data_IF_466162573940
#
_entry.id   IF_466162573940
#
_cell.length_a   1.000
_cell.length_b   1.000
_cell.length_c   1.000
_cell.angle_alpha   90.00
_cell.angle_beta   90.00
_cell.angle_gamma   90.00
#
_symmetry.space_group_name_H-M   'P 1'
#
loop_
_entity.id
_entity.type
_entity.pdbx_description
1 polymer ?
#
# COMPACT_ATOMS: atom_id res chain seq x y z
N UNK A 1 7.75 -6.17 10.93
CA UNK A 1 9.04 -5.57 11.44
C UNK A 1 8.68 -4.21 12.79
N UNK A 2 7.43 -4.52 13.02
CA UNK A 2 6.75 -3.20 13.78
C UNK A 2 8.07 -3.55 15.50
N UNK A 3 8.16 -1.57 15.62
CA UNK A 3 9.06 -1.57 16.53
C UNK A 3 8.26 -2.21 18.54
N UNK A 4 7.47 -2.82 18.37
CA UNK A 4 6.98 -3.06 19.64
C UNK A 4 7.61 -3.02 20.65
N UNK A 5 8.91 -3.64 20.64
CA UNK A 5 9.89 -4.06 21.44
C UNK A 5 10.53 -2.48 21.91
N UNK A 6 10.73 -1.45 21.08
CA UNK A 6 11.01 -0.25 20.79
C UNK A 6 10.10 0.58 21.37
N UNK A 7 8.89 0.61 21.21
CA UNK A 7 7.90 1.47 21.52
C UNK A 7 7.68 1.37 23.21
N UNK A 8 7.61 -0.25 23.48
CA UNK A 8 8.00 -0.23 25.11
C UNK A 8 9.51 0.43 25.70
N UNK A 9 10.36 0.67 25.64
CA UNK A 9 11.71 0.63 25.90
C UNK A 9 10.95 2.44 25.89
N UNK A 10 11.00 3.06 24.81
CA UNK A 10 10.94 4.21 24.96
C UNK A 10 9.48 4.75 25.92
N UNK A 11 8.72 4.29 25.99
CA UNK A 11 7.72 4.69 27.14
C UNK A 11 8.00 4.23 28.83
N UNK A 12 8.65 3.17 28.84
CA UNK A 12 9.64 2.88 29.88
C UNK A 12 10.65 3.45 30.15
N UNK A 13 10.87 4.30 29.76
CA UNK A 13 12.62 5.03 29.76
C UNK A 13 12.42 6.68 29.36
N UNK A 14 11.33 7.01 29.31
CA UNK A 14 11.30 8.68 29.09
C UNK A 14 12.17 9.64 29.72
N UNK A 15 12.35 9.68 30.55
CA UNK A 15 12.96 10.55 32.20
C UNK A 15 14.90 10.31 31.33
N UNK A 16 15.16 9.08 30.65
CA UNK A 16 16.72 9.14 30.40
C UNK A 16 16.58 9.75 28.66
N UNK A 17 15.19 9.19 27.96
CA UNK A 17 15.18 9.39 26.42
C UNK A 17 14.97 10.83 25.97
N UNK A 18 14.95 11.90 27.44
CA UNK A 18 13.97 13.32 27.55
C UNK A 18 15.43 14.02 26.93
N UNK A 19 15.05 14.71 25.37
CA UNK A 19 16.14 15.97 24.82
C UNK A 19 15.03 16.71 24.06
N UNK A 20 15.67 17.59 23.60
CA UNK A 20 15.61 19.01 23.02
C UNK A 20 15.30 18.52 21.47
N UNK A 21 15.88 17.09 20.98
CA UNK A 21 15.80 17.35 19.40
C UNK A 21 16.14 15.30 19.34
N UNK A 22 15.22 15.04 18.45
CA UNK A 22 16.00 13.73 17.46
C UNK A 22 16.15 13.68 16.30
N UNK A 23 17.22 13.14 16.12
CA UNK A 23 18.11 12.88 14.70
C UNK A 23 17.50 11.64 14.19
N UNK A 24 16.87 11.22 13.26
CA UNK A 24 16.84 9.91 12.94
C UNK A 24 17.28 9.89 11.35
N UNK A 25 18.89 8.84 11.50
CA UNK A 25 19.55 8.91 10.68
C UNK A 25 19.43 7.48 9.51
N UNK A 26 17.78 6.99 9.26
CA UNK A 26 17.85 5.63 8.85
C UNK A 26 16.66 5.98 7.43
N UNK A 27 17.42 6.87 6.48
CA UNK A 27 17.19 7.09 4.94
C UNK A 27 18.15 6.84 3.80
N UNK A 28 17.55 6.66 2.63
CA UNK A 28 18.73 6.53 1.42
C UNK A 28 19.11 8.21 0.98
N UNK A 29 20.21 8.22 0.53
CA UNK A 29 21.15 9.36 0.38
C UNK A 29 20.73 8.72 -1.45
N UNK A 30 20.69 9.63 -2.38
CA UNK A 30 20.41 9.52 -3.41
C UNK A 30 21.30 9.13 -4.59
N UNK A 31 22.69 9.55 -4.13
CA UNK A 31 23.96 9.31 -4.49
C UNK A 31 25.14 9.68 -3.86
N UNK A 32 26.19 9.47 -4.05
CA UNK A 32 26.98 9.75 -3.31
C UNK A 32 27.61 11.35 -3.74
N UNK A 33 27.19 11.73 -4.65
CA UNK A 33 27.13 13.15 -5.04
C UNK A 33 26.12 13.98 -4.89
N UNK A 34 24.96 13.38 -4.55
CA UNK A 34 23.69 14.06 -4.22
C UNK A 34 23.31 13.41 -2.84
N UNK A 35 23.82 14.25 -1.74
CA UNK A 35 23.10 14.19 -0.61
C UNK A 35 21.49 14.70 -0.52
N UNK A 36 20.66 14.43 0.32
CA UNK A 36 19.36 14.72 0.49
C UNK A 36 19.09 14.75 2.00
N UNK A 37 17.99 15.44 1.76
CA UNK A 37 17.37 15.55 3.24
C UNK A 37 16.13 15.88 3.35
N UNK A 38 15.28 13.92 3.78
CA UNK A 38 13.93 14.01 3.93
C UNK A 38 13.17 14.50 5.43
N UNK A 39 11.96 15.49 4.44
CA UNK A 39 11.96 16.70 5.59
C UNK A 39 10.66 15.94 5.96
N UNK A 40 10.15 15.18 5.39
CA UNK A 40 8.50 14.62 5.69
C UNK A 40 8.62 13.05 5.14
N UNK A 41 7.95 12.23 6.02
CA UNK A 41 7.48 10.88 5.75
C UNK A 41 5.74 10.97 5.43
N UNK A 42 5.15 9.97 4.77
CA UNK A 42 4.55 9.49 4.27
C UNK A 42 3.12 9.04 5.84
N UNK A 43 2.03 8.87 6.61
CA UNK A 43 1.36 7.86 7.20
C UNK A 43 1.78 6.72 6.85
N UNK A 44 1.40 5.73 8.03
CA UNK A 44 0.99 4.49 7.51
C UNK A 44 -0.14 4.00 7.87
N UNK A 45 -1.14 2.83 7.69
CA UNK A 45 -2.25 2.53 8.03
C UNK A 45 -2.56 1.03 7.69
N UNK A 46 -2.91 -0.14 8.23
CA UNK A 46 -3.14 -1.42 7.89
C UNK A 46 -4.52 -1.38 8.17
N UNK A 47 -4.86 -2.68 7.22
CA UNK A 47 -6.31 -3.38 7.89
C UNK A 47 -6.42 -4.54 7.27
N UNK A 48 -7.19 -5.47 7.68
CA UNK A 48 -7.76 -7.00 7.50
C UNK A 48 -8.90 -6.68 6.54
N UNK A 49 -9.29 -7.27 5.41
CA UNK A 49 -10.87 -7.37 5.13
C UNK A 49 -11.01 -8.72 4.77
N UNK A 50 -11.87 -9.38 5.28
CA UNK A 50 -12.97 -10.70 5.09
C UNK A 50 -13.68 -10.31 4.32
N UNK A 51 -14.10 -10.94 3.32
CA UNK A 51 -15.30 -11.03 2.98
C UNK A 51 -16.26 -12.76 2.54
N UNK A 52 -17.30 -12.96 3.34
CA UNK A 52 -18.13 -14.00 3.95
C UNK A 52 -19.20 -13.89 2.85
N UNK A 53 -19.03 -14.96 2.24
CA UNK A 53 -20.78 -15.21 1.00
C UNK A 53 -21.77 -16.06 1.70
N UNK A 54 -21.27 -17.34 2.45
CA UNK A 54 -21.59 -18.41 2.15
C UNK A 54 -21.46 -18.81 4.25
N UNK A 55 -22.28 -19.83 4.89
CA UNK A 55 -21.42 -20.28 6.30
C UNK A 55 -20.42 -21.44 6.20
N UNK A 56 -20.18 -21.74 5.10
CA UNK A 56 -19.27 -22.89 5.04
C UNK A 56 -19.00 -23.21 3.64
N UNK A 57 -17.95 -23.87 3.25
CA UNK A 57 -17.48 -23.90 1.80
C UNK A 57 -19.35 -24.88 1.27
N UNK A 58 -18.91 -24.54 -0.60
CA UNK A 58 -19.74 -25.10 -0.81
C UNK A 58 -19.72 -26.00 -2.19
N UNK A 59 -20.14 -27.22 -2.87
CA UNK A 59 -19.87 -27.93 -3.96
C UNK A 59 -19.93 -26.91 -5.68
N UNK A 60 -19.04 -26.58 -5.88
CA UNK A 60 -19.27 -26.15 -7.47
C UNK A 60 -19.54 -26.42 -8.15
N UNK A 61 -19.98 -27.72 -8.24
CA UNK A 61 -21.07 -28.68 -9.42
C UNK A 61 -22.55 -28.10 -8.89
N UNK A 62 -22.72 -27.87 -7.53
CA UNK A 62 -24.09 -28.02 -7.05
C UNK A 62 -24.45 -26.64 -7.12
N UNK A 63 -23.72 -25.26 -6.93
CA UNK A 63 -23.88 -24.63 -6.69
C UNK A 63 -23.58 -23.05 -6.85
N UNK A 64 -22.62 -24.10 -8.34
CA UNK A 64 -21.91 -22.84 -9.22
C UNK A 64 -22.87 -22.16 -9.82
N UNK A 65 -22.91 -20.42 -10.03
CA UNK A 65 -23.63 -19.68 -10.70
C UNK A 65 -24.89 -19.28 -9.59
N UNK A 66 -25.03 -19.81 -8.20
CA UNK A 66 -26.52 -19.49 -7.46
C UNK A 66 -25.86 -18.81 -6.79
N UNK A 67 -24.20 -19.16 -5.97
CA UNK A 67 -23.75 -18.33 -4.98
C UNK A 67 -22.49 -17.45 -5.27
N UNK A 68 -22.24 -16.46 -4.76
CA UNK A 68 -21.35 -15.51 -4.87
C UNK A 68 -20.06 -16.29 -4.27
N UNK A 69 -19.09 -16.75 -4.99
CA UNK A 69 -17.94 -17.05 -4.66
C UNK A 69 -16.71 -15.93 -3.73
N UNK A 70 -16.28 -15.92 -2.95
CA UNK A 70 -15.95 -15.06 -1.67
C UNK A 70 -14.34 -14.92 -2.20
N UNK A 71 -13.72 -15.59 -3.55
CA UNK A 71 -12.54 -15.61 -3.79
C UNK A 71 -12.81 -14.21 -4.91
N UNK A 72 -13.76 -14.60 -5.85
CA UNK A 72 -14.69 -13.83 -7.08
C UNK A 72 -15.09 -12.45 -6.54
N UNK A 73 -15.70 -12.30 -5.33
CA UNK A 73 -16.43 -10.84 -4.36
C UNK A 73 -15.31 -10.15 -3.86
N UNK A 74 -13.78 -11.17 -3.58
CA UNK A 74 -12.72 -10.36 -2.83
C UNK A 74 -12.11 -9.35 -4.04
N UNK A 75 -11.46 -10.09 -5.20
CA UNK A 75 -11.14 -9.92 -6.39
C UNK A 75 -11.76 -8.40 -6.77
N UNK A 76 -13.38 -8.41 -6.87
CA UNK A 76 -14.50 -7.31 -7.33
C UNK A 76 -14.01 -6.45 -6.45
N UNK A 77 -13.66 -6.42 -5.12
CA UNK A 77 -13.77 -5.17 -4.31
C UNK A 77 -12.51 -4.81 -4.52
N UNK A 78 -11.43 -5.42 -4.68
CA UNK A 78 -10.17 -4.88 -4.63
C UNK A 78 -9.75 -4.22 -5.68
N UNK A 79 -10.67 -5.04 -6.99
CA UNK A 79 -10.36 -4.38 -8.28
C UNK A 79 -11.56 -2.79 -8.16
N UNK A 80 -12.05 -2.66 -7.64
CA UNK A 80 -12.79 -1.29 -7.28
C UNK A 80 -12.47 -0.44 -6.72
N UNK A 81 -11.69 -0.78 -5.34
CA UNK A 81 -10.49 0.39 -4.88
C UNK A 81 -9.55 1.27 -5.51
N UNK A 82 -9.57 1.13 -6.92
CA UNK A 82 -8.58 2.26 -7.52
C UNK A 82 -9.32 2.38 -9.35
N UNK A 83 -9.22 3.25 -9.57
CA UNK A 83 -10.33 4.26 -11.12
C UNK A 83 -8.73 3.89 -12.22
N UNK A 84 -9.47 4.13 -13.42
CA UNK A 84 -8.27 3.34 -14.63
C UNK A 84 -7.48 4.54 -14.35
N UNK A 85 -7.26 5.76 -13.35
CA UNK A 85 -5.98 6.55 -13.43
C UNK A 85 -5.24 6.44 -12.63
N UNK A 86 -5.61 4.81 -11.86
CA UNK A 86 -4.46 4.44 -10.44
C UNK A 86 -4.99 5.48 -9.53
N UNK A 87 -6.08 6.56 -9.37
CA UNK A 87 -6.18 6.96 -8.32
C UNK A 87 -7.32 6.36 -7.16
N UNK A 88 -7.28 6.41 -5.88
CA UNK A 88 -7.88 5.11 -5.00
C UNK A 88 -9.35 5.66 -4.92
N UNK A 89 -9.96 5.02 -4.98
CA UNK A 89 -11.58 4.93 -5.18
C UNK A 89 -12.35 5.14 -4.21
N UNK A 90 -11.64 4.73 -2.97
CA UNK A 90 -12.39 4.80 -1.36
C UNK A 90 -13.38 6.47 -1.27
N UNK A 91 -14.31 6.28 -1.00
CA UNK A 91 -14.89 7.84 -0.35
C UNK A 91 -13.95 8.38 0.86
N UNK A 92 -13.65 9.82 0.90
CA UNK A 92 -13.03 10.29 1.94
C UNK A 92 -11.71 10.24 1.94
N UNK A 93 -11.08 9.26 1.26
CA UNK A 93 -9.91 9.08 1.18
C UNK A 93 -8.94 9.96 0.94
N UNK A 94 -9.36 11.04 -0.01
CA UNK A 94 -8.33 12.33 -0.06
C UNK A 94 -8.91 13.57 0.70
N UNK A 95 -9.89 13.66 1.22
CA UNK A 95 -10.21 14.78 2.05
C UNK A 95 -9.51 15.64 3.06
N UNK A 96 -8.40 14.59 3.62
CA UNK A 96 -7.13 14.99 4.22
C UNK A 96 -6.08 15.80 3.88
N UNK A 97 -6.08 15.22 2.41
CA UNK A 97 -4.92 15.14 1.59
C UNK A 97 -4.05 16.40 1.79
N UNK A 98 -3.18 16.94 1.75
CA UNK A 98 -2.57 18.30 1.13
C UNK A 98 -2.07 18.24 -0.26
N UNK A 99 -2.46 19.16 -0.64
CA UNK A 99 -2.13 19.63 -1.95
C UNK A 99 -0.88 19.84 -1.80
N UNK A 100 0.10 19.40 -2.51
CA UNK A 100 1.25 20.04 -3.01
C UNK A 100 1.70 21.60 -3.72
N UNK A 101 2.57 22.39 -3.32
CA UNK A 101 2.48 23.53 -3.68
C UNK A 101 3.59 23.70 -4.92
N UNK A 102 3.44 24.74 -5.68
CA UNK A 102 4.11 25.00 -6.88
C UNK A 102 5.65 24.76 -6.49
N UNK A 103 6.10 25.39 -5.08
CA UNK A 103 7.32 25.16 -5.00
C UNK A 103 7.91 23.74 -4.44
N UNK A 104 7.16 22.90 -3.77
CA UNK A 104 7.30 21.76 -3.18
C UNK A 104 7.45 20.78 -4.50
N UNK A 105 6.23 20.71 -5.37
CA UNK A 105 6.51 20.48 -7.04
C UNK A 105 7.61 20.69 -7.98
N UNK A 106 8.56 22.01 -7.95
CA UNK A 106 9.43 22.26 -8.13
C UNK A 106 10.24 21.55 -7.52
N UNK A 107 10.36 21.38 -6.21
CA UNK A 107 11.71 20.96 -5.83
C UNK A 107 11.90 19.17 -5.61
N UNK A 108 11.01 18.52 -5.69
CA UNK A 108 10.66 17.14 -5.86
C UNK A 108 10.91 16.98 -7.63
N UNK A 109 10.85 17.89 -8.67
CA UNK A 109 11.21 17.77 -10.01
C UNK A 109 12.39 17.66 -10.41
N UNK A 110 13.36 18.09 -9.09
CA UNK A 110 15.14 18.29 -8.98
C UNK A 110 15.64 17.21 -8.77
N UNK A 111 14.45 16.41 -8.06
CA UNK A 111 15.07 14.76 -7.77
C UNK A 111 15.38 13.57 -8.87
N UNK A 112 17.01 13.62 -8.89
CA UNK A 112 17.00 12.34 -10.43
C UNK A 112 16.70 11.46 -10.09
N UNK A 113 15.42 11.17 -10.07
CA UNK A 113 14.60 10.23 -9.96
C UNK A 113 12.83 9.94 -10.17
N UNK A 114 12.85 9.97 -11.79
CA UNK A 114 11.83 9.59 -12.49
C UNK A 114 11.26 8.32 -13.23
N UNK A 115 10.75 7.91 -14.14
CA UNK A 115 10.06 6.91 -14.95
C UNK A 115 11.37 5.96 -15.21
N UNK A 116 11.80 6.38 -15.88
CA UNK A 116 13.20 5.82 -16.03
C UNK A 116 13.84 4.94 -15.32
N UNK A 117 14.49 5.43 -14.30
CA UNK A 117 15.32 5.18 -12.71
C UNK A 117 14.30 3.93 -12.21
N UNK A 118 13.13 4.67 -11.90
CA UNK A 118 12.28 3.94 -11.31
C UNK A 118 12.04 2.30 -12.05
N UNK A 119 12.09 2.13 -13.54
CA UNK A 119 11.68 1.14 -14.68
C UNK A 119 13.27 0.46 -14.71
N UNK A 120 14.28 0.82 -14.33
CA UNK A 120 15.30 0.27 -14.13
C UNK A 120 15.94 -0.39 -13.16
N UNK A 121 15.57 -0.34 -11.78
CA UNK A 121 15.94 -0.18 -10.69
C UNK A 121 14.79 -2.01 -10.57
N UNK A 122 13.42 -1.35 -10.71
CA UNK A 122 12.66 -2.23 -10.07
C UNK A 122 12.32 -3.76 -11.31
N UNK A 123 12.64 -3.38 -12.70
CA UNK A 123 12.10 -4.10 -13.58
C UNK A 123 10.86 -4.23 -13.99
N UNK A 124 10.06 -3.36 -13.70
CA UNK A 124 8.99 -2.79 -13.85
C UNK A 124 8.76 -2.93 -15.53
N UNK A 125 7.46 -3.54 -16.15
CA UNK A 125 7.44 -2.69 -17.78
C UNK A 125 6.74 -1.82 -18.01
N UNK A 126 6.13 -1.07 -16.91
CA UNK A 126 5.37 0.77 -16.92
C UNK A 126 5.39 0.62 -15.57
N UNK A 127 5.33 2.23 -14.97
CA UNK A 127 5.52 2.84 -14.26
C UNK A 127 3.61 2.60 -13.60
N UNK A 128 3.04 2.66 -12.58
CA UNK A 128 1.55 2.71 -11.77
C UNK A 128 1.49 3.75 -10.69
N UNK A 129 0.11 3.91 -11.19
CA UNK A 129 -0.47 5.32 -9.70
C UNK A 129 -1.13 6.34 -10.34
N UNK A 130 -0.96 6.86 -9.65
CA UNK A 130 -2.27 8.44 -9.91
C UNK A 130 -1.72 9.08 -10.89
N UNK A 131 -2.54 9.30 -11.66
CA UNK A 131 -2.35 10.11 -12.87
C UNK A 131 -2.21 11.50 -12.44
N UNK A 132 -1.59 12.69 -13.28
CA UNK A 132 -0.70 13.91 -12.99
C UNK A 132 0.20 14.26 -12.05
N UNK A 133 0.58 12.81 -11.34
CA UNK A 133 2.04 12.99 -10.49
C UNK A 133 3.02 12.20 -11.14
N UNK A 134 4.38 12.97 -10.80
CA UNK A 134 5.58 12.46 -11.30
C UNK A 134 5.64 10.88 -10.02
N UNK A 135 6.77 10.35 -10.68
CA UNK A 135 7.07 8.59 -9.51
C UNK A 135 8.00 9.77 -8.29
N UNK A 136 8.18 10.38 -8.22
CA UNK A 136 8.67 11.54 -6.88
C UNK A 136 7.69 11.87 -6.10
N UNK A 137 7.10 12.72 -6.55
CA UNK A 137 5.02 12.72 -6.07
C UNK A 137 4.82 11.68 -5.73
N UNK A 138 4.40 10.66 -6.46
CA UNK A 138 3.54 8.90 -5.88
C UNK A 138 4.23 8.44 -4.82
N UNK A 139 5.30 8.09 -5.01
CA UNK A 139 5.80 7.85 -3.76
C UNK A 139 6.47 8.54 -2.63
N UNK A 140 6.49 9.97 -2.63
CA UNK A 140 7.26 10.54 -1.41
C UNK A 140 5.94 11.71 -0.65
N UNK A 141 5.01 12.01 -1.51
CA UNK A 141 3.70 12.75 -1.13
C UNK A 141 2.29 12.60 -1.06
N UNK A 142 2.09 11.34 -2.34
CA UNK A 142 1.08 11.24 -2.17
C UNK A 142 0.27 10.28 -1.89
N UNK A 143 -1.28 9.84 -1.46
CA UNK A 143 -0.96 8.57 -0.33
C UNK A 143 -1.69 7.42 -1.63
N UNK A 144 -0.97 6.40 -1.28
CA UNK A 144 -1.17 5.07 -2.02
C UNK A 144 -2.45 3.73 -0.57
N UNK A 145 -2.67 3.03 -1.69
CA UNK A 145 -3.24 1.76 -1.13
C UNK A 145 -2.99 0.62 -2.16
N UNK A 146 -1.67 -0.06 -1.10
CA UNK A 146 -1.53 -1.54 -1.83
C UNK A 146 -1.97 -2.73 -0.98
N UNK A 147 -2.59 -3.68 -1.60
CA UNK A 147 -2.91 -4.93 -1.30
C UNK A 147 -1.68 -6.08 -1.15
N UNK A 148 -1.34 -6.07 0.16
CA UNK A 148 -0.07 -6.47 0.58
C UNK A 148 -0.06 -8.40 0.20
N UNK A 149 -1.20 -8.92 0.52
CA UNK A 149 -1.30 -10.09 0.58
C UNK A 149 -3.34 -10.43 -0.15
N UNK A 150 -3.23 -11.72 -0.46
CA UNK A 150 -4.94 -12.01 -0.70
C UNK A 150 -5.10 -13.57 -0.65
N UNK A 151 -5.57 -14.54 0.40
CA UNK A 151 -5.94 -15.57 0.05
C UNK A 151 -7.41 -16.12 1.07
N UNK A 152 -7.96 -17.27 0.19
CA UNK A 152 -8.84 -18.03 0.24
C UNK A 152 -9.30 -18.96 -0.46
N UNK A 153 -9.96 -19.91 -0.75
CA UNK A 153 -10.18 -21.27 -1.10
C UNK A 153 -9.08 -22.09 -1.26
N UNK A 154 -9.05 -23.12 -1.72
CA UNK A 154 -8.44 -24.59 -1.88
C UNK A 154 -6.70 -23.73 -2.53
N UNK A 155 -5.69 -24.36 -1.72
CA UNK A 155 -4.41 -23.70 -1.90
C UNK A 155 -3.30 -25.40 -2.23
N UNK A 156 -4.10 -26.41 -1.73
CA UNK A 156 -3.91 -27.82 -2.09
C UNK A 156 -2.93 -27.89 -3.30
N UNK A 157 -2.02 -29.16 -3.91
CA UNK A 157 -1.92 -29.78 -4.87
C UNK A 157 -3.41 -30.19 -5.60
N UNK A 158 -3.68 -30.14 -7.16
CA UNK A 158 -4.43 -30.49 -7.60
C UNK A 158 -5.64 -28.97 -7.85
N UNK A 159 -6.75 -29.36 -7.39
CA UNK A 159 -8.04 -28.77 -7.74
C UNK A 159 -9.43 -29.50 -6.57
N UNK A 160 -10.07 -28.75 -6.75
CA UNK A 160 -11.56 -28.88 -5.58
C UNK A 160 -12.43 -28.49 -6.22
N UNK A 161 -13.45 -28.88 -6.67
CA UNK A 161 -14.77 -28.63 -6.80
C UNK A 161 -15.41 -27.68 -5.80
N UNK A 162 -14.78 -26.36 -5.46
CA UNK A 162 -15.01 -25.60 -4.19
C UNK A 162 -15.49 -24.69 -4.32
N UNK A 163 -16.53 -24.03 -3.68
CA UNK A 163 -16.77 -22.45 -3.59
C UNK A 163 -16.61 -22.33 -1.99
N UNK A 164 -15.44 -21.53 -1.95
CA UNK A 164 -15.26 -20.71 -0.86
C UNK A 164 -15.91 -19.66 -0.05
N UNK A 165 -16.08 -20.24 0.91
CA UNK A 165 -17.47 -19.27 2.11
C UNK A 165 -17.16 -17.94 2.21
N UNK A 166 -15.15 -17.54 2.65
CA UNK A 166 -14.35 -16.91 2.92
C UNK A 166 -13.10 -16.17 2.24
N UNK A 167 -12.88 -15.14 1.80
CA UNK A 167 -11.92 -14.84 1.04
C UNK A 167 -11.14 -13.44 1.93
N UNK A 168 -9.91 -13.28 2.43
CA UNK A 168 -8.92 -12.41 2.70
C UNK A 168 -8.14 -11.36 1.92
N UNK A 169 -8.37 -10.47 2.38
CA UNK A 169 -7.00 -9.13 2.21
C UNK A 169 -6.53 -8.48 2.92
#
# INVERSE_FOLDING_TARGET
FGGETIEHYVKTHQAELACDAVLISDTHILSSSQPSIIYGLRGMWAAEVTVTTARRDLHSGSFGGAVHNANQALAELVAALHDAGGRVAVPGFYDQVRVLTDDERAALARVPYGETELLAETGAKAAWGEQGYTVTERVGARPTLEINGMWGGFSGDGFKTVIPYEAHA
#
